data_IF_551509136974
#
_entry.id   IF_551509136974
#
_cell.length_a   1.000
_cell.length_b   1.000
_cell.length_c   1.000
_cell.angle_alpha   90.00
_cell.angle_beta   90.00
_cell.angle_gamma   90.00
#
_symmetry.space_group_name_H-M   'P 1'
#
loop_
_entity.id
_entity.type
_entity.pdbx_description
1 polymer ?
#
# COMPACT_ATOMS: atom_id res chain seq x y z
N UNK A 1 -16.36 -5.52 -14.97
CA UNK A 1 -16.36 -5.95 -16.42
C UNK A 1 -14.99 -5.70 -16.73
N UNK A 2 -14.44 -5.03 -17.11
CA UNK A 2 -12.54 -5.86 -17.64
C UNK A 2 -11.98 -5.87 -16.20
N UNK A 3 -11.90 -4.86 -15.31
CA UNK A 3 -11.30 -5.01 -14.36
C UNK A 3 -11.77 -6.22 -13.38
N UNK A 4 -13.00 -6.88 -13.15
CA UNK A 4 -13.17 -7.84 -12.74
C UNK A 4 -12.85 -8.71 -13.29
N UNK A 5 -12.40 -9.36 -14.80
CA UNK A 5 -11.91 -10.03 -15.38
C UNK A 5 -10.58 -10.43 -14.87
N UNK A 6 -9.86 -9.54 -15.00
CA UNK A 6 -8.50 -9.22 -14.57
C UNK A 6 -7.94 -9.49 -13.46
N UNK A 7 -8.73 -9.67 -12.67
CA UNK A 7 -8.48 -9.05 -10.59
C UNK A 7 -7.57 -10.38 -10.66
N UNK A 8 -8.24 -11.59 -10.66
CA UNK A 8 -7.52 -13.08 -10.57
C UNK A 8 -6.32 -13.38 -10.84
N UNK A 9 -6.09 -12.77 -12.20
CA UNK A 9 -4.52 -12.73 -12.97
C UNK A 9 -3.64 -11.92 -12.88
N UNK A 10 -4.47 -10.82 -11.81
CA UNK A 10 -2.97 -9.65 -12.04
C UNK A 10 -1.94 -9.75 -10.97
N UNK A 11 -0.84 -9.72 -11.05
CA UNK A 11 0.50 -10.30 -10.10
C UNK A 11 0.76 -8.67 -9.35
N UNK A 12 1.14 -9.36 -8.02
CA UNK A 12 1.16 -7.95 -6.50
C UNK A 12 1.59 -6.69 -6.73
N UNK A 13 2.04 -6.93 -7.64
CA UNK A 13 3.22 -5.35 -8.21
C UNK A 13 1.77 -4.53 -8.54
N UNK A 14 1.31 -5.35 -9.64
CA UNK A 14 0.54 -4.96 -10.82
C UNK A 14 -1.07 -4.78 -9.56
N UNK A 15 -1.74 -5.03 -9.02
CA UNK A 15 -2.37 -5.48 -7.61
C UNK A 15 -2.18 -4.03 -6.99
N UNK A 16 -1.22 -3.90 -6.38
CA UNK A 16 -1.41 -2.77 -5.08
C UNK A 16 -1.21 -1.44 -5.90
N UNK A 17 -0.64 -1.35 -7.52
CA UNK A 17 -0.36 -0.23 -8.09
C UNK A 17 -2.13 0.23 -8.48
N UNK A 18 -2.43 -0.70 -8.75
CA UNK A 18 -3.71 -0.64 -9.19
C UNK A 18 -5.21 -0.68 -8.39
N UNK A 19 -4.89 -0.27 -6.84
CA UNK A 19 -5.93 -0.63 -5.90
C UNK A 19 -6.97 0.98 -6.27
N UNK A 20 -5.96 1.84 -6.21
CA UNK A 20 -7.02 3.64 -6.75
C UNK A 20 -7.81 2.92 -7.84
N UNK A 21 -7.71 2.38 -8.88
CA UNK A 21 -8.56 2.26 -10.26
C UNK A 21 -9.50 1.10 -9.51
N UNK A 22 -9.39 -0.19 -9.32
CA UNK A 22 -10.26 -0.62 -8.74
C UNK A 22 -11.50 0.52 -7.58
N UNK A 23 -10.72 0.68 -6.95
CA UNK A 23 -12.03 1.69 -6.22
C UNK A 23 -12.95 2.65 -6.84
N UNK A 24 -11.90 3.06 -8.28
CA UNK A 24 -12.67 4.28 -8.87
C UNK A 24 -13.66 3.46 -9.84
N UNK A 25 -13.47 2.11 -10.36
CA UNK A 25 -14.60 0.97 -11.49
C UNK A 25 -15.42 0.57 -10.50
N UNK A 26 -15.50 1.19 -9.31
CA UNK A 26 -16.42 -0.08 -8.26
C UNK A 26 -16.52 -1.44 -8.07
N UNK A 27 -15.24 -1.80 -8.19
CA UNK A 27 -15.07 -3.01 -7.12
C UNK A 27 -14.49 -3.17 -6.00
N UNK A 28 -13.86 -1.91 -5.72
CA UNK A 28 -13.11 -1.62 -3.93
C UNK A 28 -14.11 -0.53 -3.65
N UNK A 29 -15.33 -0.82 -3.03
CA UNK A 29 -16.83 -0.14 -2.36
C UNK A 29 -17.20 -1.03 -1.54
N UNK A 30 -17.76 -0.21 -0.48
CA UNK A 30 -18.11 -0.55 0.39
C UNK A 30 -19.14 -1.87 0.01
N UNK A 31 -19.33 -2.66 0.59
CA UNK A 31 -20.42 -3.71 0.24
C UNK A 31 -19.93 -4.76 -0.97
N UNK A 32 -19.10 -4.37 -1.61
CA UNK A 32 -18.35 -5.13 -2.93
C UNK A 32 -17.61 -6.51 -2.35
N UNK A 33 -18.87 -7.27 -1.44
CA UNK A 33 -17.33 -8.28 -0.87
C UNK A 33 -16.61 -8.95 -1.26
N UNK A 34 -16.95 -9.65 -2.27
CA UNK A 34 -16.13 -10.81 -3.06
C UNK A 34 -14.80 -10.14 -3.65
N UNK A 35 -14.96 -9.19 -4.83
CA UNK A 35 -13.33 -8.40 -5.18
C UNK A 35 -12.78 -7.76 -3.55
N UNK A 36 -13.39 -7.43 -2.19
CA UNK A 36 -12.13 -6.89 -1.13
C UNK A 36 -12.19 -8.41 -0.55
N UNK A 37 -12.31 -9.13 -0.31
CA UNK A 37 -12.61 -10.46 0.31
C UNK A 37 -10.92 -11.39 -0.81
N UNK A 38 -11.44 -11.25 -2.17
CA UNK A 38 -10.13 -11.38 -3.10
C UNK A 38 -8.66 -10.98 -3.08
N UNK A 39 -8.72 -9.18 -3.08
CA UNK A 39 -8.30 -8.36 -2.25
C UNK A 39 -7.50 -8.56 -1.33
N UNK A 40 -8.10 -8.43 -0.31
CA UNK A 40 -7.67 -8.90 1.30
C UNK A 40 -6.50 -10.10 1.09
N UNK A 41 -7.16 -11.25 0.88
CA UNK A 41 -6.87 -12.54 1.18
C UNK A 41 -5.42 -12.70 0.37
N UNK A 42 -5.16 -11.64 -1.22
CA UNK A 42 -4.34 -11.92 -1.85
C UNK A 42 -3.09 -11.13 -0.73
N UNK A 43 -3.16 -10.23 -0.05
CA UNK A 43 -2.82 -8.76 0.41
C UNK A 43 -1.97 -9.38 1.72
N UNK A 44 -2.77 -10.10 2.64
CA UNK A 44 -2.26 -11.28 3.49
C UNK A 44 -1.88 -12.52 3.28
N UNK A 45 -1.88 -12.92 1.88
CA UNK A 45 -0.87 -14.00 1.65
C UNK A 45 0.42 -14.01 1.98
N UNK A 46 1.57 -14.70 2.71
CA UNK A 46 2.90 -14.55 3.08
C UNK A 46 3.68 -15.26 2.02
N UNK A 47 2.97 -16.38 0.89
CA UNK A 47 3.73 -17.15 0.65
C UNK A 47 3.79 -16.16 -1.09
N UNK A 48 2.52 -15.74 -1.69
CA UNK A 48 2.69 -14.73 -2.60
C UNK A 48 3.09 -13.41 -2.45
N UNK A 49 3.54 -13.08 -0.89
CA UNK A 49 4.45 -11.64 -0.92
C UNK A 49 5.54 -12.29 -0.97
N UNK A 50 6.13 -13.44 -0.33
CA UNK A 50 7.51 -13.73 -0.69
C UNK A 50 7.65 -13.66 -2.39
N UNK A 51 6.66 -14.53 -3.02
CA UNK A 51 7.82 -14.85 -4.47
C UNK A 51 7.14 -13.80 -5.46
N UNK A 52 6.50 -12.65 -4.60
CA UNK A 52 6.33 -11.51 -5.58
C UNK A 52 7.51 -10.76 -5.27
N UNK A 53 8.69 -11.38 -4.19
CA UNK A 53 9.57 -10.33 -3.64
C UNK A 53 9.05 -8.86 -3.64
N UNK A 54 7.93 -8.27 -2.73
CA UNK A 54 8.01 -7.06 -2.76
C UNK A 54 8.58 -6.28 -1.61
N UNK A 55 8.64 -5.31 -1.79
CA UNK A 55 9.73 -4.55 -0.84
C UNK A 55 8.53 -3.70 0.24
N UNK A 56 8.74 -3.80 1.53
CA UNK A 56 8.06 -3.04 2.50
C UNK A 56 8.28 -1.62 1.76
N UNK A 57 8.94 -0.83 1.68
CA UNK A 57 8.50 0.40 0.90
C UNK A 57 7.34 0.46 -0.09
N UNK A 58 7.35 -0.67 -0.89
CA UNK A 58 5.93 -0.44 -2.19
C UNK A 58 4.75 -0.25 -1.23
N UNK A 59 4.62 -1.34 0.09
CA UNK A 59 3.32 -1.73 0.62
C UNK A 59 2.90 -0.40 1.49
N UNK A 60 4.11 0.34 2.19
CA UNK A 60 4.11 1.39 2.40
C UNK A 60 3.56 2.43 1.79
N UNK A 61 4.11 2.86 0.56
CA UNK A 61 3.76 3.41 -0.57
C UNK A 61 2.29 3.58 -1.10
N UNK A 62 1.43 2.52 -1.12
CA UNK A 62 0.41 1.86 -1.71
C UNK A 62 -0.25 1.88 -0.53
N UNK A 63 0.03 2.33 0.67
CA UNK A 63 -0.82 1.93 2.44
C UNK A 63 -1.29 3.96 2.18
N UNK A 64 -0.19 4.28 1.98
CA UNK A 64 -0.16 5.46 2.32
C UNK A 64 -1.18 6.39 0.86
N UNK A 65 -1.28 6.23 0.14
CA UNK A 65 -1.84 6.50 -1.58
C UNK A 65 -3.17 5.83 -1.44
N UNK A 66 -3.35 4.93 -1.18
CA UNK A 66 -4.82 4.21 -1.33
C UNK A 66 -5.39 4.88 0.18
N UNK A 67 -4.95 4.96 1.14
CA UNK A 67 -6.02 5.49 2.44
C UNK A 67 -6.05 7.02 2.50
N UNK A 68 -5.33 7.88 1.26
CA UNK A 68 -5.46 9.27 0.80
C UNK A 68 -7.09 9.49 0.15
N UNK A 69 -7.28 8.19 -0.50
CA UNK A 69 -8.65 8.28 -1.22
C UNK A 69 -8.29 9.08 -2.45
N UNK A 70 -7.24 9.17 -3.10
CA UNK A 70 -6.77 10.30 -4.07
C UNK A 70 -5.42 9.97 -4.49
N UNK A 71 -5.52 9.80 -5.73
CA UNK A 71 -4.30 9.87 -6.50
C UNK A 71 -3.15 10.78 -6.31
N UNK A 72 -1.93 10.73 -6.20
CA UNK A 72 -0.84 12.00 -6.19
C UNK A 72 -0.51 12.51 -7.25
N UNK A 73 -0.81 11.71 -8.73
CA UNK A 73 -0.81 12.73 -9.71
C UNK A 73 -1.86 13.05 -10.59
N UNK A 74 -3.13 12.27 -10.29
CA UNK A 74 -4.29 12.75 -10.84
C UNK A 74 -5.54 13.02 -10.22
N UNK A 75 -6.03 13.78 -10.58
CA UNK A 75 -7.69 13.98 -10.04
C UNK A 75 -8.12 13.36 -9.84
N UNK A 76 -8.38 11.77 -10.00
CA UNK A 76 -8.76 10.49 -9.43
C UNK A 76 -8.96 10.28 -7.90
N UNK A 77 -9.95 10.40 -7.53
CA UNK A 77 -10.90 10.12 -5.80
C UNK A 77 -11.60 8.53 -6.21
N UNK A 78 -11.24 8.16 -5.03
CA UNK A 78 -11.69 6.98 -5.12
C UNK A 78 -12.49 6.76 -3.54
N UNK A 79 -13.19 5.90 -2.92
CA UNK A 79 -13.82 5.01 -1.99
C UNK A 79 -12.78 4.51 -0.87
N UNK A 80 -12.17 4.76 0.37
CA UNK A 80 -11.45 4.13 1.07
C UNK A 80 -12.19 3.27 1.72
N UNK A 81 -11.83 1.71 1.78
CA UNK A 81 -12.24 0.58 2.01
C UNK A 81 -11.04 -0.10 3.05
N UNK A 82 -11.41 0.32 4.64
CA UNK A 82 -11.05 0.28 5.89
C UNK A 82 -10.50 -1.69 5.58
N UNK A 83 -11.27 -2.09 5.20
CA UNK A 83 -10.52 -3.86 5.13
C UNK A 83 -9.36 -4.39 3.98
N UNK A 84 -9.37 -3.18 3.23
CA UNK A 84 -8.00 -2.68 2.46
C UNK A 84 -6.84 -2.21 3.02
N UNK A 85 -7.32 -1.63 3.78
CA UNK A 85 -6.17 -0.20 4.30
C UNK A 85 -5.59 -1.56 5.51
N UNK A 86 -6.34 -2.43 6.41
CA UNK A 86 -5.90 -3.33 7.21
C UNK A 86 -5.10 -4.36 6.57
N UNK A 87 -5.47 -5.11 5.52
CA UNK A 87 -4.70 -5.59 4.92
C UNK A 87 -3.54 -5.33 4.34
N UNK A 88 -3.62 -3.76 3.50
CA UNK A 88 -1.93 -3.32 3.11
C UNK A 88 -0.91 -3.27 4.47
N UNK A 89 -1.26 -3.02 5.20
CA UNK A 89 -0.78 -2.32 6.85
C UNK A 89 -0.12 -3.97 6.99
N UNK A 90 -0.92 -5.49 6.91
CA UNK A 90 -0.78 -5.95 7.49
C UNK A 90 0.36 -6.72 6.55
N UNK A 91 0.32 -6.40 5.27
CA UNK A 91 1.21 -7.13 4.27
C UNK A 91 2.64 -6.47 4.79
N UNK A 92 2.33 -5.28 5.03
CA UNK A 92 3.84 -4.27 5.00
C UNK A 92 4.72 -4.91 6.00
N UNK A 93 4.00 -5.61 7.22
CA UNK A 93 4.83 -6.13 8.11
C UNK A 93 5.24 -7.27 7.61
N UNK A 94 4.61 -7.86 7.06
CA UNK A 94 4.84 -9.66 6.48
C UNK A 94 6.06 -8.99 6.08
N UNK A 95 5.91 -8.28 4.63
CA UNK A 95 7.23 -8.30 3.45
C UNK A 95 8.15 -7.52 4.46
N UNK A 96 8.58 -7.89 5.40
CA UNK A 96 9.92 -7.35 5.99
C UNK A 96 10.55 -8.98 5.94
N UNK A 97 10.03 -10.07 6.01
CA UNK A 97 10.93 -11.65 5.45
C UNK A 97 11.02 -11.39 4.29
N UNK A 98 10.95 -10.35 3.08
CA UNK A 98 11.37 -10.28 2.13
C UNK A 98 13.25 -9.67 1.86
N UNK A 99 13.62 -9.01 3.19
CA UNK A 99 14.21 -7.90 3.59
C UNK A 99 15.54 -8.83 4.42
N UNK A 100 16.64 -8.99 3.25
CA UNK A 100 17.76 -9.67 4.15
C UNK A 100 18.15 -8.49 4.19
N UNK A 101 19.01 -8.87 6.27
CA UNK A 101 19.51 -8.23 6.71
C UNK A 101 21.10 -8.03 6.49
N UNK A 102 21.70 -6.99 6.22
CA UNK A 102 22.99 -6.48 5.78
C UNK A 102 24.02 -7.14 6.35
N UNK A 103 23.99 -7.67 7.73
CA UNK A 103 24.57 -8.38 9.33
C UNK A 103 26.01 -7.58 9.32
N UNK A 104 25.76 -6.18 9.11
CA UNK A 104 26.89 -5.55 9.69
C UNK A 104 26.35 -3.95 10.79
N UNK A 105 27.17 -4.23 11.83
CA UNK A 105 27.30 -2.33 12.39
C UNK A 105 26.71 -1.66 11.58
N UNK A 106 25.68 -0.29 11.62
CA UNK A 106 25.56 0.61 11.05
C UNK A 106 24.93 1.75 12.30
N UNK A 107 25.32 2.61 11.82
CA UNK A 107 25.04 3.44 13.05
C UNK A 107 24.26 4.25 11.84
N UNK A 108 23.11 4.97 12.26
CA UNK A 108 21.80 5.20 11.87
C UNK A 108 22.26 6.96 12.14
N UNK A 109 22.49 7.99 11.51
CA UNK A 109 22.27 9.08 11.85
C UNK A 109 20.75 10.26 11.17
N UNK A 110 19.71 10.05 12.01
CA UNK A 110 18.51 11.06 11.91
C UNK A 110 18.98 12.49 12.29
N UNK A 111 18.55 13.27 11.09
CA UNK A 111 18.55 14.81 10.58
C UNK A 111 16.89 15.26 11.21
N UNK A 112 16.71 15.30 12.62
CA UNK A 112 15.37 15.58 12.75
C UNK A 112 14.64 17.22 12.98
N UNK A 113 15.49 17.93 12.38
CA UNK A 113 15.04 19.69 11.94
C UNK A 113 14.39 20.20 11.10
N UNK A 114 13.61 20.58 11.23
CA UNK A 114 12.30 21.83 10.79
C UNK A 114 12.45 21.10 9.84
N UNK A 115 13.24 21.53 8.83
CA UNK A 115 13.20 21.46 7.76
C UNK A 115 13.06 20.40 6.86
N UNK A 116 13.19 18.82 7.32
CA UNK A 116 12.94 17.57 7.24
C UNK A 116 11.64 17.12 7.67
N UNK A 117 10.85 17.93 8.25
CA UNK A 117 9.05 17.88 7.91
C UNK A 117 8.54 18.40 6.74
N UNK A 118 9.10 18.90 5.86
CA UNK A 118 8.75 19.26 4.87
C UNK A 118 9.14 18.42 3.49
N UNK A 119 10.05 17.58 3.78
CA UNK A 119 10.43 16.59 2.94
C UNK A 119 9.74 15.40 2.54
N UNK A 120 9.82 14.96 0.77
CA UNK A 120 8.57 14.15 1.03
C UNK A 120 9.84 12.63 0.52
N UNK A 121 9.37 11.47 0.93
CA UNK A 121 9.94 10.31 0.41
C UNK A 121 9.43 9.89 -0.76
N UNK A 122 10.43 9.66 -2.14
CA UNK A 122 10.01 9.15 -3.21
C UNK A 122 8.38 9.70 -3.75
N UNK A 123 8.41 11.41 -3.22
CA UNK A 123 6.88 11.76 -3.85
C UNK A 123 5.33 11.15 -3.34
N UNK A 124 5.73 10.62 -1.93
CA UNK A 124 4.98 10.39 -1.38
C UNK A 124 4.56 11.05 -0.95
N UNK A 125 2.97 11.67 -0.67
CA UNK A 125 2.46 12.64 0.00
C UNK A 125 2.80 12.55 1.66
N UNK A 126 3.06 14.05 2.27
CA UNK A 126 3.40 14.00 3.80
C UNK A 126 1.74 13.28 4.74
N UNK A 127 1.77 12.80 5.33
CA UNK A 127 0.28 11.99 5.81
C UNK A 127 -0.51 13.30 6.53
N UNK A 128 -0.69 14.46 6.01
CA UNK A 128 -1.27 15.54 6.79
C UNK A 128 -2.33 15.61 7.79
N UNK A 129 -3.04 14.23 7.70
CA UNK A 129 -4.44 14.05 8.48
C UNK A 129 -4.22 12.41 9.38
N UNK A 130 -3.44 11.73 8.95
CA UNK A 130 -3.00 10.52 9.68
C UNK A 130 -2.73 10.41 11.04
N UNK A 131 -3.85 10.51 12.08
CA UNK A 131 -3.54 10.03 13.15
C UNK A 131 -2.80 8.90 13.60
N UNK A 132 -1.41 9.03 13.78
CA UNK A 132 -0.48 7.73 14.58
C UNK A 132 0.62 7.22 13.91
N UNK A 133 0.84 7.07 12.44
CA UNK A 133 1.51 6.52 11.42
C UNK A 133 3.18 6.81 12.09
N UNK A 134 3.44 8.23 12.32
CA UNK A 134 4.76 8.63 12.22
C UNK A 134 4.44 9.42 14.12
N UNK A 135 4.60 9.17 15.56
CA UNK A 135 4.12 10.15 16.01
C UNK A 135 5.54 9.43 17.10
#
# INVERSE_FOLDING_TARGET
VVWEALLPDLGMTALIRNLGVLGKVGLLVQGAWEPINHVTARLTDEEQLRRSRIHPIALLAALTTYGQGKGQRSDGVWPVVPDVVDALDAAFYKAFKNVEPAGRPMLLALDVSGSMSESRINGMPYPSNSPGILK
#
